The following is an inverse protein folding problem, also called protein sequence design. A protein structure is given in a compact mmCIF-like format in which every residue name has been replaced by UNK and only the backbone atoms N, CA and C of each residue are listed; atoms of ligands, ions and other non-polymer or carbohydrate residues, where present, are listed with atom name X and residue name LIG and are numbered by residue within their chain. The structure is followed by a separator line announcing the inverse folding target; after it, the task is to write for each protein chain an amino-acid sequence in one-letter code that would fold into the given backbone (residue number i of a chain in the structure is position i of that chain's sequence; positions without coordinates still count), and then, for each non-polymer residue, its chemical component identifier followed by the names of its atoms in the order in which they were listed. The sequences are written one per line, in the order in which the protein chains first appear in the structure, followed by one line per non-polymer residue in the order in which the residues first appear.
data_IF_604430370950
#
_entry.id   IF_604430370950
#
_cell.length_a   1.000
_cell.length_b   1.000
_cell.length_c   1.000
_cell.angle_alpha   90.00
_cell.angle_beta   90.00
_cell.angle_gamma   90.00
#
_symmetry.space_group_name_H-M   'P 1'
#
loop_
_entity.id
_entity.type
_entity.pdbx_description
1 polymer ?
#
# COMPACT_ATOMS: atom_id res chain seq x y z
N UNK A 1 -19.14 14.70 -6.48
CA UNK A 1 -18.79 14.89 -5.43
C UNK A 1 -19.19 16.40 -4.73
N UNK A 2 -20.02 16.57 -3.92
CA UNK A 2 -20.13 17.61 -2.63
C UNK A 2 -19.05 18.14 -2.10
N UNK A 3 -18.92 19.36 -1.80
CA UNK A 3 -17.95 19.90 -0.68
C UNK A 3 -18.72 20.94 0.33
N UNK A 4 -19.18 20.65 1.65
CA UNK A 4 -19.89 22.20 2.60
C UNK A 4 -18.49 22.49 3.86
N UNK A 5 -18.94 23.47 3.78
CA UNK A 5 -18.35 24.41 4.81
C UNK A 5 -19.22 24.73 5.80
N UNK A 6 -19.12 23.86 6.76
CA UNK A 6 -20.61 24.89 7.84
C UNK A 6 -20.24 24.57 8.88
N UNK A 7 -20.64 25.15 10.20
CA UNK A 7 -20.71 25.27 11.41
C UNK A 7 -21.41 24.05 11.51
N UNK A 8 -21.06 23.11 12.48
CA UNK A 8 -21.64 22.17 12.81
C UNK A 8 -21.77 21.35 13.59
N UNK A 9 -22.90 20.17 14.53
CA UNK A 9 -22.74 19.20 15.48
C UNK A 9 -22.89 18.45 14.82
N UNK A 10 -22.07 16.92 15.46
CA UNK A 10 -21.80 15.74 14.34
C UNK A 10 -22.56 14.69 15.31
N UNK A 11 -23.27 13.82 15.50
CA UNK A 11 -23.42 12.29 16.40
C UNK A 11 -23.55 11.46 14.93
N UNK A 12 -23.15 10.06 15.67
CA UNK A 12 -22.68 8.85 14.98
C UNK A 12 -23.30 7.88 15.77
N UNK A 13 -24.26 7.18 15.64
CA UNK A 13 -24.89 6.10 16.07
C UNK A 13 -25.14 4.33 15.47
N UNK A 14 -24.12 3.57 15.96
CA UNK A 14 -23.97 1.99 15.61
C UNK A 14 -23.33 1.71 16.04
N UNK A 15 -22.23 1.07 16.05
CA UNK A 15 -21.27 0.15 16.93
C UNK A 15 -20.87 0.79 18.02
N UNK A 16 -20.85 2.10 18.11
CA UNK A 16 -20.34 2.79 19.00
C UNK A 16 -21.07 4.09 18.95
N UNK A 17 -21.29 4.97 20.12
CA UNK A 17 -21.62 6.28 19.60
C UNK A 17 -20.59 7.17 20.01
N UNK A 18 -20.93 8.30 19.17
CA UNK A 18 -19.56 9.52 19.34
C UNK A 18 -20.51 10.46 19.20
N UNK A 19 -19.94 11.65 19.41
CA UNK A 19 -20.06 13.21 18.85
C UNK A 19 -19.55 13.96 18.44
N UNK A 20 -19.34 14.76 17.80
CA UNK A 20 -18.25 16.01 17.25
C UNK A 20 -19.26 17.22 17.88
N UNK A 21 -19.06 18.10 18.59
CA UNK A 21 -19.41 19.38 19.40
C UNK A 21 -19.23 20.55 18.26
N UNK A 22 -20.24 21.59 18.49
CA UNK A 22 -20.42 22.37 17.42
C UNK A 22 -19.15 23.25 16.74
N UNK A 23 -18.76 23.30 15.72
CA UNK A 23 -17.39 23.97 15.60
C UNK A 23 -17.78 23.90 13.43
N UNK A 24 -17.02 24.60 13.04
CA UNK A 24 -16.70 24.86 11.77
C UNK A 24 -15.46 23.87 11.39
N UNK A 25 -16.45 23.15 10.03
CA UNK A 25 -15.96 21.69 9.26
C UNK A 25 -16.15 21.79 8.15
N UNK A 26 -15.09 20.84 7.66
CA UNK A 26 -15.70 20.82 6.09
C UNK A 26 -16.39 18.99 6.24
N UNK A 27 -17.13 18.68 5.13
CA UNK A 27 -17.98 17.82 4.92
C UNK A 27 -17.89 17.28 3.63
N UNK A 28 -17.34 16.71 3.56
CA UNK A 28 -17.15 15.97 1.69
C UNK A 28 -18.55 14.84 1.40
N UNK A 29 -19.07 14.48 0.55
CA UNK A 29 -20.27 13.84 -0.05
C UNK A 29 -19.74 13.45 -1.57
N UNK A 30 -18.98 12.13 -1.76
CA UNK A 30 -18.21 11.54 -2.82
C UNK A 30 -19.82 11.01 -3.56
N UNK A 31 -19.49 10.88 -4.95
CA UNK A 31 -20.44 10.14 -6.10
C UNK A 31 -20.77 8.97 -5.25
N UNK A 32 -20.04 8.48 -5.01
CA UNK A 32 -20.44 7.01 -4.88
C UNK A 32 -21.20 7.07 -3.42
N UNK A 33 -21.21 8.03 -2.75
CA UNK A 33 -21.91 7.75 -1.06
C UNK A 33 -21.21 7.88 -0.29
N UNK A 34 -20.06 7.88 -0.08
CA UNK A 34 -19.17 8.08 0.98
C UNK A 34 -19.49 9.43 1.42
N UNK A 35 -19.25 9.28 3.02
CA UNK A 35 -19.30 10.55 3.20
C UNK A 35 -17.97 10.84 4.24
N UNK A 36 -17.69 11.85 4.35
CA UNK A 36 -16.36 12.27 5.26
C UNK A 36 -16.26 14.06 5.85
N UNK A 37 -15.94 13.65 7.53
CA UNK A 37 -15.87 15.08 8.05
C UNK A 37 -14.81 15.24 8.49
N UNK A 38 -13.92 16.48 8.20
CA UNK A 38 -13.03 17.06 8.58
C UNK A 38 -12.54 18.31 9.14
N UNK A 39 -12.02 18.87 9.83
CA UNK A 39 -11.11 20.21 10.60
C UNK A 39 -10.03 20.25 9.75
N UNK A 40 -9.98 22.20 10.41
CA UNK A 40 -8.75 22.20 9.55
C UNK A 40 -7.57 21.82 9.65
N UNK A 41 -7.53 21.00 10.69
CA UNK A 41 -5.74 20.89 11.34
C UNK A 41 -5.93 19.47 11.46
N UNK A 42 -5.11 19.16 12.09
CA UNK A 42 -4.42 17.88 12.48
C UNK A 42 -4.10 16.91 11.36
N UNK A 43 -4.42 15.67 11.63
CA UNK A 43 -4.07 13.98 11.04
C UNK A 43 -4.75 14.27 9.31
N UNK A 44 -3.85 13.55 8.46
CA UNK A 44 -4.89 13.74 6.78
C UNK A 44 -6.16 12.67 6.91
N UNK A 45 -6.62 12.20 8.39
CA UNK A 45 -7.53 11.48 8.51
C UNK A 45 -9.22 12.07 8.52
N UNK A 46 -10.15 11.77 8.14
CA UNK A 46 -11.52 12.37 8.63
C UNK A 46 -11.81 12.41 10.28
N UNK A 47 -12.14 13.28 11.03
CA UNK A 47 -12.85 13.11 12.50
C UNK A 47 -13.51 12.00 12.37
N UNK A 48 -14.81 12.22 11.52
CA UNK A 48 -16.06 11.06 11.44
C UNK A 48 -16.17 10.71 9.85
N UNK A 49 -16.63 9.19 9.52
CA UNK A 49 -16.46 9.13 8.12
C UNK A 49 -17.39 7.99 7.84
N UNK A 50 -18.41 7.57 6.84
CA UNK A 50 -19.34 6.78 6.42
C UNK A 50 -19.03 6.33 5.03
N UNK A 51 -18.37 5.26 5.03
CA UNK A 51 -18.28 4.25 3.84
C UNK A 51 -19.76 3.90 2.91
N UNK A 52 -19.58 3.70 1.84
CA UNK A 52 -20.69 3.52 0.95
C UNK A 52 -20.54 2.26 1.16
N UNK A 53 -22.26 1.09 0.71
CA UNK A 53 -23.55 2.20 0.61
C UNK A 53 -24.22 2.94 1.46
N UNK A 54 -24.73 4.43 1.37
CA UNK A 54 -25.26 4.85 1.89
C UNK A 54 -26.85 5.94 1.01
N UNK A 55 -27.75 6.24 2.12
CA UNK A 55 -28.83 6.86 1.72
C UNK A 55 -28.34 7.81 2.42
N UNK A 56 -29.06 9.36 1.89
CA UNK A 56 -29.43 10.73 1.98
C UNK A 56 -30.53 11.14 2.82
N UNK A 57 -30.62 11.80 3.40
CA UNK A 57 -32.00 12.62 4.16
C UNK A 57 -31.10 14.18 4.31
N UNK A 58 -32.06 14.87 3.12
CA UNK A 58 -31.17 16.40 3.53
C UNK A 58 -33.04 16.93 4.16
N UNK A 59 -32.83 17.73 5.41
CA UNK A 59 -33.54 18.76 6.12
C UNK A 59 -33.02 19.99 6.02
N UNK A 60 -33.58 21.00 6.57
CA UNK A 60 -33.72 22.33 6.46
C UNK A 60 -32.44 22.95 6.81
N UNK A 61 -32.23 21.84 8.33
CA UNK A 61 -31.29 21.98 9.05
C UNK A 61 -30.29 20.60 9.77
N UNK A 62 -30.22 19.41 8.69
CA UNK A 62 -29.28 18.45 9.00
C UNK A 62 -29.41 17.85 7.67
N UNK A 63 -28.54 17.01 7.76
CA UNK A 63 -27.93 15.72 6.83
C UNK A 63 -28.33 14.89 7.77
N UNK A 64 -28.52 13.60 7.52
CA UNK A 64 -28.74 12.22 7.83
C UNK A 64 -28.45 11.29 7.02
N UNK A 65 -27.67 10.49 7.75
CA UNK A 65 -26.77 9.57 6.67
C UNK A 65 -26.71 8.24 7.36
N UNK A 66 -27.62 7.26 6.20
CA UNK A 66 -27.57 6.07 7.11
C UNK A 66 -27.11 4.89 6.55
N UNK A 67 -26.33 3.74 6.36
CA UNK A 67 -25.86 2.76 6.42
C UNK A 67 -27.10 1.56 6.28
N UNK A 68 -26.49 0.01 4.96
CA UNK A 68 -27.93 -1.16 5.61
C UNK A 68 -27.51 -1.91 6.71
N UNK A 69 -26.53 -1.46 7.24
CA UNK A 69 -25.96 -2.06 8.39
C UNK A 69 -26.44 -1.21 9.76
N UNK A 70 -27.52 -0.62 9.62
CA UNK A 70 -28.37 0.50 10.65
C UNK A 70 -27.71 1.49 11.61
N UNK A 71 -26.04 1.97 11.23
CA UNK A 71 -25.62 3.07 11.26
C UNK A 71 -25.94 4.29 10.88
N UNK A 72 -26.24 5.11 11.68
CA UNK A 72 -26.69 6.66 11.15
C UNK A 72 -25.51 7.63 11.95
N UNK A 73 -25.36 8.84 10.90
CA UNK A 73 -24.79 9.96 10.95
C UNK A 73 -25.45 10.81 10.89
N UNK A 74 -25.39 11.83 11.74
CA UNK A 74 -26.26 13.31 12.26
C UNK A 74 -25.46 14.55 11.87
N UNK A 75 -25.34 15.57 10.98
CA UNK A 75 -25.06 16.53 10.87
C UNK A 75 -26.12 17.48 11.01
N UNK A 76 -25.90 17.98 12.07
CA UNK A 76 -26.65 19.61 12.45
C UNK A 76 -25.89 20.38 11.80
N UNK A 77 -26.68 21.08 11.12
CA UNK A 77 -25.90 22.42 9.72
C UNK A 77 -26.49 23.85 11.07
N UNK A 78 -25.57 24.35 11.67
CA UNK A 78 -26.03 26.06 12.24
C UNK A 78 -25.58 26.68 11.42
N UNK A 79 -24.66 26.83 10.48
CA UNK A 79 -24.76 28.01 8.86
C UNK A 79 -23.75 27.39 8.44
N UNK A 80 -24.13 27.31 7.10
CA UNK A 80 -23.36 26.94 5.88
C UNK A 80 -22.96 27.88 5.37
N UNK A 81 -21.39 28.09 5.29
CA UNK A 81 -20.42 29.29 4.92
C UNK A 81 -20.03 29.19 3.63
N UNK A 82 -20.15 27.51 2.66
CA UNK A 82 -20.10 27.41 1.80
C UNK A 82 -20.58 25.67 1.36
N UNK A 83 -20.85 25.88 -0.14
CA UNK A 83 -21.54 24.22 -0.47
C UNK A 83 -21.59 24.46 -2.07
N UNK A 84 -20.83 23.71 -2.90
CA UNK A 84 -20.70 23.58 -4.18
C UNK A 84 -20.78 21.43 -4.23
N UNK A 85 -20.89 21.44 -5.77
CA UNK A 85 -20.50 20.35 -6.21
C UNK A 85 -20.56 20.26 -7.48
N UNK A 86 -19.57 19.09 -7.68
CA UNK A 86 -18.80 19.15 -8.85
C UNK A 86 -18.20 17.85 -9.70
N UNK A 87 -18.52 17.29 -10.58
CA UNK A 87 -18.64 16.18 -10.94
C UNK A 87 -17.04 15.83 -11.48
N UNK A 88 -16.32 15.16 -11.23
CA UNK A 88 -15.06 15.10 -11.29
C UNK A 88 -14.54 13.98 -12.34
N UNK A 89 -15.74 12.77 -13.08
CA UNK A 89 -15.77 12.07 -13.97
C UNK A 89 -14.85 10.68 -13.52
N UNK A 90 -14.93 9.92 -14.05
CA UNK A 90 -13.61 9.22 -13.76
C UNK A 90 -12.21 9.01 -13.64
N UNK A 91 -11.60 9.13 -11.81
CA UNK A 91 -10.61 8.80 -11.99
C UNK A 91 -9.72 7.78 -12.80
N UNK A 92 -8.98 7.76 -13.39
CA UNK A 92 -7.64 6.67 -13.70
C UNK A 92 -7.08 5.88 -12.77
N UNK A 93 -7.36 6.26 -11.91
CA UNK A 93 -6.52 5.42 -10.55
C UNK A 93 -5.39 6.37 -10.32
N UNK A 94 -4.28 5.60 -9.01
CA UNK A 94 -2.66 6.07 -8.50
C UNK A 94 -2.25 4.71 -9.62
N UNK A 95 -1.25 5.80 -10.87
CA UNK A 95 -0.83 5.56 -11.47
C UNK A 95 0.82 5.30 -10.37
N UNK A 96 0.81 4.30 -9.62
CA UNK A 96 2.13 3.88 -8.70
C UNK A 96 3.52 3.81 -9.68
N UNK A 97 4.52 4.38 -9.16
CA UNK A 97 5.46 4.10 -10.14
C UNK A 97 6.08 2.49 -9.73
N UNK A 98 6.18 1.83 -10.81
CA UNK A 98 6.28 0.56 -10.98
C UNK A 98 7.62 0.08 -10.35
N UNK A 99 8.10 0.95 -9.45
CA UNK A 99 9.61 0.50 -8.71
C UNK A 99 9.88 -0.72 -8.72
N UNK A 100 8.64 -1.43 -7.74
CA UNK A 100 9.19 -2.62 -7.06
C UNK A 100 8.84 -3.74 -8.98
N UNK A 101 8.26 -3.45 -9.65
CA UNK A 101 8.10 -4.52 -10.82
C UNK A 101 9.15 -3.66 -12.01
N UNK A 102 9.67 -2.47 -12.09
CA UNK A 102 11.32 -2.36 -12.58
C UNK A 102 12.27 -2.83 -11.66
N UNK A 103 12.36 -2.81 -10.84
CA UNK A 103 13.49 -3.78 -9.66
C UNK A 103 13.34 -5.20 -10.35
N UNK A 104 12.38 -5.67 -10.47
CA UNK A 104 11.82 -7.07 -11.08
C UNK A 104 12.63 -7.32 -12.16
N UNK A 105 12.40 -6.17 -13.32
CA UNK A 105 12.75 -6.12 -14.50
C UNK A 105 14.34 -6.15 -14.71
N UNK A 106 14.92 -4.87 -14.41
CA UNK A 106 16.50 -4.69 -14.03
C UNK A 106 17.33 -5.56 -13.44
N UNK A 107 16.66 -6.49 -12.62
CA UNK A 107 17.59 -7.28 -11.73
C UNK A 107 17.54 -8.72 -12.49
N UNK A 108 16.76 -9.11 -13.44
CA UNK A 108 16.03 -10.20 -14.08
C UNK A 108 17.11 -10.04 -14.85
N UNK A 109 17.22 -8.82 -15.61
CA UNK A 109 18.25 -8.70 -16.76
C UNK A 109 19.63 -8.69 -16.49
N UNK A 110 20.21 -8.54 -15.01
CA UNK A 110 20.91 -8.58 -14.85
C UNK A 110 21.48 -9.14 -13.04
N UNK A 111 21.08 -10.31 -12.93
CA UNK A 111 21.21 -11.05 -11.51
C UNK A 111 22.38 -10.72 -11.16
N UNK A 112 23.56 -10.53 -11.36
CA UNK A 112 24.83 -10.50 -10.86
C UNK A 112 24.72 -9.20 -9.96
N UNK A 113 23.96 -8.45 -10.61
CA UNK A 113 24.22 -7.32 -9.74
C UNK A 113 23.38 -7.46 -7.95
N UNK A 114 22.64 -8.87 -7.79
CA UNK A 114 22.55 -8.95 -6.53
C UNK A 114 23.52 -10.06 -5.66
N UNK A 115 24.26 -10.89 -6.50
CA UNK A 115 25.11 -12.03 -6.00
C UNK A 115 25.85 -12.35 -7.71
N UNK A 116 26.95 -11.74 -7.12
CA UNK A 116 28.29 -12.67 -8.47
C UNK A 116 27.97 -14.45 -8.98
N UNK A 117 28.16 -14.55 -10.29
CA UNK A 117 27.54 -15.98 -10.77
C UNK A 117 26.05 -16.14 -11.29
N UNK A 118 25.65 -14.81 -10.39
CA UNK A 118 23.70 -15.68 -10.45
C UNK A 118 23.34 -15.63 -12.00
N UNK A 119 22.67 -16.97 -12.57
CA UNK A 119 21.81 -16.91 -13.59
C UNK A 119 20.44 -16.89 -13.25
N UNK A 120 19.59 -16.32 -13.93
CA UNK A 120 17.91 -16.38 -14.29
C UNK A 120 17.38 -17.49 -14.84
N UNK A 121 16.92 -18.88 -13.69
CA UNK A 121 15.81 -19.52 -14.68
C UNK A 121 14.44 -18.89 -15.37
N UNK A 122 13.61 -18.13 -14.13
CA UNK A 122 12.58 -17.76 -14.29
C UNK A 122 11.87 -16.28 -13.55
N UNK A 123 11.14 -15.52 -14.22
CA UNK A 123 10.65 -14.56 -13.39
C UNK A 123 9.80 -15.14 -12.94
N UNK A 124 8.59 -14.80 -12.37
CA UNK A 124 7.28 -14.98 -11.25
C UNK A 124 7.02 -16.84 -11.85
N UNK A 125 8.29 -17.29 -10.86
CA UNK A 125 8.12 -18.69 -10.47
C UNK A 125 6.74 -18.90 -9.92
N UNK A 126 5.85 -19.75 -10.53
CA UNK A 126 4.59 -20.13 -9.73
C UNK A 126 4.70 -20.93 -8.60
N UNK A 127 4.29 -20.84 -7.21
CA UNK A 127 4.00 -21.18 -6.68
C UNK A 127 2.34 -21.98 -5.65
N UNK A 128 2.14 -22.84 -5.13
CA UNK A 128 0.90 -23.09 -4.42
C UNK A 128 0.15 -21.44 -3.26
N UNK A 129 1.80 -20.91 -2.91
CA UNK A 129 0.99 -19.48 -2.36
C UNK A 129 1.29 -18.31 -3.06
N UNK A 130 1.24 -18.70 -4.51
CA UNK A 130 1.83 -16.97 -5.17
C UNK A 130 3.17 -17.36 -5.84
N UNK A 131 3.34 -16.44 -6.83
CA UNK A 131 4.52 -16.51 -7.38
C UNK A 131 5.77 -15.92 -6.79
N UNK A 132 7.37 -16.17 -6.85
CA UNK A 132 8.34 -15.75 -6.87
C UNK A 132 9.15 -15.00 -7.80
N UNK A 133 9.24 -13.78 -6.84
CA UNK A 133 9.76 -12.83 -8.34
C UNK A 133 10.95 -13.34 -8.93
N UNK A 134 11.72 -13.65 -8.07
CA UNK A 134 13.00 -15.07 -9.48
C UNK A 134 13.14 -15.55 -8.83
N UNK A 135 13.15 -16.83 -9.45
CA UNK A 135 13.96 -17.62 -9.68
C UNK A 135 15.49 -18.19 -10.15
N UNK A 136 16.48 -18.38 -9.45
CA UNK A 136 17.86 -18.30 -10.02
C UNK A 136 18.79 -19.66 -9.83
N UNK A 137 19.78 -19.25 -10.51
CA UNK A 137 21.01 -20.52 -10.23
C UNK A 137 22.24 -20.24 -9.95
N UNK A 138 22.52 -20.37 -8.75
CA UNK A 138 24.44 -19.84 -8.59
C UNK A 138 25.32 -20.13 -8.84
N UNK A 139 26.40 -20.03 -8.69
CA UNK A 139 27.88 -20.54 -9.35
C UNK A 139 27.75 -21.94 -9.23
N UNK A 140 27.59 -22.29 -7.72
CA UNK A 140 27.67 -23.66 -7.48
C UNK A 140 26.45 -24.88 -7.93
N UNK A 141 25.79 -23.91 -9.07
CA UNK A 141 24.68 -24.97 -9.20
C UNK A 141 23.23 -24.66 -8.58
N UNK A 142 23.07 -24.10 -6.84
CA UNK A 142 21.84 -24.13 -6.10
C UNK A 142 21.40 -23.37 -6.72
N UNK A 143 19.77 -23.42 -6.51
CA UNK A 143 18.46 -23.33 -7.02
C UNK A 143 18.48 -21.64 -5.75
N UNK A 144 18.26 -20.39 -6.25
CA UNK A 144 17.75 -19.32 -5.55
C UNK A 144 16.77 -18.52 -5.40
N UNK A 145 15.77 -18.88 -4.51
CA UNK A 145 14.37 -18.12 -4.70
C UNK A 145 15.03 -16.57 -4.31
N UNK A 146 14.11 -15.20 -4.92
CA UNK A 146 14.51 -13.87 -4.71
C UNK A 146 13.35 -13.45 -4.49
N UNK A 147 12.78 -12.94 -3.69
CA UNK A 147 12.17 -11.79 -3.35
C UNK A 147 12.64 -10.86 -3.61
N UNK A 148 11.65 -9.35 -3.75
CA UNK A 148 11.90 -7.75 -4.18
C UNK A 148 11.54 -6.68 -3.56
N UNK A 149 11.67 -5.90 -2.75
CA UNK A 149 10.95 -4.88 -2.27
C UNK A 149 11.72 -3.27 -2.82
N UNK A 150 10.48 -2.57 -2.66
CA UNK A 150 11.02 -1.08 -2.56
C UNK A 150 11.57 -1.20 -1.16
N UNK A 151 10.81 -1.33 -0.56
CA UNK A 151 11.13 -1.45 0.77
C UNK A 151 10.96 -2.65 1.56
N UNK A 152 12.62 -3.12 2.41
CA UNK A 152 12.29 -4.46 3.06
C UNK A 152 11.79 -4.67 4.14
N UNK A 153 10.86 -4.70 4.76
CA UNK A 153 10.11 -5.12 5.69
C UNK A 153 9.76 -6.35 6.04
N UNK A 154 9.04 -6.99 7.54
CA UNK A 154 8.92 -7.75 8.01
C UNK A 154 8.17 -9.05 7.28
N UNK A 155 7.29 -8.97 6.43
CA UNK A 155 6.39 -8.79 5.67
C UNK A 155 6.89 -9.39 4.12
N UNK A 156 7.96 -9.06 3.63
CA UNK A 156 8.49 -9.49 2.17
C UNK A 156 9.27 -10.82 3.02
N UNK A 157 9.97 -10.56 4.22
CA UNK A 157 10.86 -11.98 4.31
C UNK A 157 9.99 -12.78 4.87
N UNK A 158 8.84 -12.75 5.43
CA UNK A 158 7.61 -13.92 5.79
C UNK A 158 7.09 -14.36 4.36
N UNK A 159 6.81 -13.71 3.29
CA UNK A 159 6.72 -13.97 1.81
C UNK A 159 7.58 -14.91 1.63
N UNK A 160 8.97 -14.31 1.75
CA UNK A 160 9.86 -15.43 1.20
C UNK A 160 9.90 -16.72 1.90
N UNK A 161 9.51 -16.71 3.26
CA UNK A 161 9.62 -17.80 3.81
C UNK A 161 8.97 -18.95 3.38
N UNK A 162 7.51 -18.32 3.03
CA UNK A 162 5.99 -19.22 2.42
C UNK A 162 6.80 -19.91 1.23
N UNK A 163 7.33 -18.77 0.54
CA UNK A 163 8.21 -19.52 -0.68
C UNK A 163 9.14 -20.48 -0.61
N UNK A 164 10.02 -20.58 -0.09
CA UNK A 164 10.96 -21.52 0.54
C UNK A 164 10.77 -22.65 0.78
N UNK A 165 9.45 -22.47 1.69
CA UNK A 165 8.92 -23.85 2.15
C UNK A 165 8.25 -24.83 1.10
N UNK A 166 7.40 -23.81 0.55
CA UNK A 166 6.57 -24.46 -0.91
C UNK A 166 7.51 -24.85 -2.11
N UNK A 167 8.33 -24.38 -2.23
CA UNK A 167 9.85 -25.05 -3.10
C UNK A 167 10.57 -25.87 -2.99
N UNK A 168 10.91 -25.91 -1.44
CA UNK A 168 11.29 -27.16 -0.91
C UNK A 168 11.11 -28.43 -0.42
N UNK A 169 9.63 -28.31 -1.24
CA UNK A 169 8.62 -29.70 -1.25
C UNK A 169 8.97 -30.63 -2.86
N UNK A 170 9.14 -29.56 -3.64
CA UNK A 170 9.69 -29.94 -4.65
C UNK A 170 11.18 -30.49 -4.92
N UNK A 171 11.22 -31.66 -5.10
CA UNK A 171 12.35 -32.67 -4.95
C UNK A 171 13.61 -32.38 -6.27
N UNK A 172 12.56 -31.87 -7.71
CA UNK A 172 13.10 -31.23 -8.86
C UNK A 172 14.40 -30.30 -8.47
N UNK A 173 13.66 -29.15 -7.67
CA UNK A 173 14.47 -27.63 -7.41
C UNK A 173 16.11 -27.97 -6.83
N UNK A 174 16.02 -29.30 -5.90
CA UNK A 174 17.51 -29.93 -5.57
C UNK A 174 17.18 -28.83 -4.18
N UNK A 175 18.90 -28.30 -3.40
CA UNK A 175 19.04 -27.58 -2.62
C UNK A 175 18.10 -26.00 -2.46
N UNK A 176 17.51 -25.23 -2.32
CA UNK A 176 17.06 -24.18 -2.32
C UNK A 176 17.99 -23.06 -1.36
N UNK A 177 17.93 -21.93 -1.47
CA UNK A 177 17.83 -20.78 -0.41
C UNK A 177 17.43 -19.65 -1.11
N UNK A 178 17.56 -18.55 -0.16
CA UNK A 178 16.49 -17.34 -0.34
C UNK A 178 17.28 -16.31 -0.22
N UNK A 179 17.22 -15.02 -1.23
CA UNK A 179 17.64 -13.76 -0.92
C UNK A 179 16.67 -12.52 -1.06
N UNK A 180 16.36 -11.63 -0.05
CA UNK A 180 15.75 -10.80 0.03
C UNK A 180 16.30 -9.66 -0.41
N UNK A 181 15.65 -8.97 -1.52
CA UNK A 181 16.38 -7.72 -1.87
C UNK A 181 15.49 -6.54 -2.01
N UNK A 182 15.97 -5.67 -1.22
CA UNK A 182 15.55 -3.97 -1.55
C UNK A 182 16.31 -3.06 -1.73
N UNK A 183 15.77 -1.99 -1.87
CA UNK A 183 16.37 -0.67 -1.90
C UNK A 183 17.19 -0.05 -0.69
N UNK A 184 15.99 -0.64 0.64
CA UNK A 184 16.27 -0.20 1.92
C UNK A 184 16.27 -1.67 2.31
N UNK A 185 16.75 -1.91 3.76
CA UNK A 185 16.18 -3.13 4.82
C UNK A 185 16.36 -2.78 6.21
N UNK A 186 14.97 -2.91 6.32
CA UNK A 186 14.93 -2.53 8.15
C UNK A 186 15.69 -3.43 8.80
N UNK A 187 16.06 -3.00 9.89
CA UNK A 187 16.90 -3.91 10.61
C UNK A 187 16.21 -5.06 11.45
N UNK A 188 14.95 -4.75 11.29
CA UNK A 188 14.22 -5.97 12.23
C UNK A 188 13.96 -6.70 11.24
N UNK A 189 13.47 -6.67 9.81
CA UNK A 189 13.64 -7.32 8.69
C UNK A 189 14.84 -8.31 7.95
N UNK A 190 15.98 -7.70 8.62
CA UNK A 190 17.24 -7.80 8.45
C UNK A 190 17.43 -9.38 9.33
N UNK A 191 17.50 -9.03 10.58
CA UNK A 191 17.52 -10.04 12.10
C UNK A 191 16.98 -11.67 12.01
N UNK A 192 15.46 -10.82 11.09
CA UNK A 192 14.62 -12.10 10.96
C UNK A 192 15.02 -12.87 9.66
N UNK A 193 15.24 -12.10 8.58
CA UNK A 193 15.88 -13.09 7.41
C UNK A 193 17.13 -13.61 7.80
N UNK A 194 18.05 -13.16 8.80
CA UNK A 194 18.93 -13.94 9.32
C UNK A 194 19.30 -15.09 10.02
N UNK A 195 17.74 -14.72 10.69
CA UNK A 195 17.39 -16.07 11.68
C UNK A 195 16.97 -17.31 10.73
N UNK A 196 16.42 -17.29 9.49
CA UNK A 196 15.82 -17.76 8.81
C UNK A 196 16.79 -18.60 7.71
N UNK A 197 18.08 -17.73 7.98
CA UNK A 197 19.13 -18.42 6.41
C UNK A 197 18.64 -17.86 5.04
N UNK A 198 17.91 -16.83 5.08
CA UNK A 198 18.41 -15.92 4.18
C UNK A 198 18.85 -15.05 4.28
N UNK A 199 19.71 -14.57 2.69
CA UNK A 199 20.40 -13.69 2.55
C UNK A 199 19.76 -12.56 2.23
N UNK A 200 20.42 -11.48 2.42
CA UNK A 200 19.85 -9.28 2.68
C UNK A 200 20.66 -9.44 1.41
N UNK A 201 20.27 -8.45 -0.09
CA UNK A 201 20.73 -7.78 -0.91
C UNK A 201 20.42 -6.20 -0.76
N UNK A 202 20.92 -5.33 -0.69
CA UNK A 202 20.72 -4.33 -0.88
C UNK A 202 20.64 -3.75 -2.23
N UNK A 203 19.91 -2.72 -3.25
CA UNK A 203 20.43 -2.46 -4.51
C UNK A 203 19.68 -0.99 -4.38
N UNK A 204 20.80 -0.38 -5.23
CA UNK A 204 20.59 1.50 -5.85
C UNK A 204 19.51 0.81 -7.20
N UNK A 205 18.91 1.65 -7.24
CA UNK A 205 17.66 1.76 -8.06
C UNK A 205 18.24 2.28 -9.35
N UNK A 206 18.67 3.66 -9.10
CA UNK A 206 19.52 4.93 -9.74
C UNK A 206 20.29 4.20 -10.73
N UNK A 207 21.26 3.76 -10.31
CA UNK A 207 22.73 2.88 -10.28
C UNK A 207 22.20 1.91 -11.28
N UNK A 208 21.05 1.10 -11.17
CA UNK A 208 20.67 -0.40 -11.78
C UNK A 208 20.00 -0.05 -13.25
N UNK A 209 19.78 1.34 -13.20
CA UNK A 209 18.75 2.14 -14.12
C UNK A 209 19.53 2.78 -15.09
N UNK A 210 21.54 2.88 -15.08
CA UNK A 210 22.19 3.69 -15.33
C UNK A 210 22.36 4.85 -15.11
N UNK A 211 21.35 5.80 -14.25
CA UNK A 211 21.57 6.95 -13.77
C UNK A 211 22.69 7.45 -12.75
N UNK A 212 23.70 8.01 -12.96
CA UNK A 212 24.73 8.24 -12.39
C UNK A 212 24.39 9.23 -11.28
N UNK A 213 24.53 8.46 -10.04
CA UNK A 213 24.10 9.41 -8.53
C UNK A 213 24.51 10.96 -8.21
N UNK A 214 25.18 11.76 -9.80
CA UNK A 214 25.42 12.89 -9.99
C UNK A 214 24.81 13.60 -10.18
N UNK A 215 23.17 13.45 -10.71
CA UNK A 215 22.23 14.12 -11.30
C UNK A 215 21.41 14.51 -9.90
N UNK A 216 21.70 14.33 -9.23
CA UNK A 216 20.64 14.35 -8.07
C UNK A 216 20.69 15.40 -6.74
N UNK A 217 21.92 15.74 -6.83
CA UNK A 217 22.26 16.82 -6.07
C UNK A 217 21.87 18.23 -6.83
N UNK A 218 20.71 18.46 -7.12
CA UNK A 218 20.27 20.24 -7.29
C UNK A 218 19.38 20.32 -5.97
N UNK A 219 19.53 20.86 -4.50
CA UNK A 219 19.09 21.41 -3.66
C UNK A 219 18.62 20.70 -2.61
#
# INVERSE_FOLDING_TARGET
MRVIIATCSVSYEGRLNASLPVATRLIMIKADGCVAIHADGGAYKPLNWMNAPNTFEELADRLIVRNPKGETLTIHLVEIHADFAHELGEDPGLSKDGVEADLQVLLAATPEAIEIGLTLIRREYPTAVGPVDLLCRDASGQTVAIEIKRRGEIDGVEQLTRYLDCLRADSSLGKIRGIFVAQSIKPQARVLAESRNIGCCEVDYDELRGKKSDDLKLF
#
